data_IF_456914631200
#
_entry.id   IF_456914631200
#
_cell.length_a   1.000
_cell.length_b   1.000
_cell.length_c   1.000
_cell.angle_alpha   90.00
_cell.angle_beta   90.00
_cell.angle_gamma   90.00
#
_symmetry.space_group_name_H-M   'P 1'
#
loop_
_entity.id
_entity.type
_entity.pdbx_description
1 polymer ?
2 non-polymer ?
3 non-polymer ?
4 water ?
#
# COMPACT_ATOMS: atom_id res chain seq x y z
N UNK A 13 5.32 38.42 -10.32
CA UNK A 13 5.37 37.31 -9.30
C UNK A 13 6.34 37.69 -8.18
N UNK A 14 6.58 36.78 -7.21
CA UNK A 14 7.46 37.13 -6.06
C UNK A 14 8.61 36.18 -5.68
N UNK A 15 8.34 34.95 -5.21
CA UNK A 15 9.45 34.07 -4.77
C UNK A 15 9.18 32.57 -4.71
N UNK A 16 10.26 31.80 -4.74
CA UNK A 16 10.24 30.32 -4.71
C UNK A 16 10.77 29.83 -3.37
N UNK A 17 10.32 28.64 -2.95
CA UNK A 17 10.74 28.04 -1.67
C UNK A 17 11.65 26.84 -1.92
N UNK A 18 12.84 26.90 -1.32
CA UNK A 18 13.83 25.83 -1.38
C UNK A 18 14.25 25.56 0.06
N UNK A 19 14.00 24.35 0.54
CA UNK A 19 14.37 23.96 1.90
C UNK A 19 14.88 22.52 1.91
N UNK A 20 15.90 22.29 2.74
CA UNK A 20 16.47 20.95 2.93
C UNK A 20 15.59 20.06 3.85
N UNK A 21 14.55 20.67 4.46
CA UNK A 21 13.61 19.97 5.34
C UNK A 21 12.49 19.24 4.57
N UNK A 22 12.42 19.44 3.25
CA UNK A 22 11.50 18.70 2.39
C UNK A 22 12.35 18.19 1.23
N UNK A 23 11.90 17.11 0.54
CA UNK A 23 12.70 16.56 -0.56
C UNK A 23 13.03 17.57 -1.64
N UNK A 24 14.24 17.50 -2.17
CA UNK A 24 14.69 18.43 -3.18
C UNK A 24 13.90 18.27 -4.48
N UNK A 25 13.43 19.41 -5.00
CA UNK A 25 12.73 19.44 -6.27
C UNK A 25 13.83 19.27 -7.32
N UNK A 26 14.01 18.03 -7.79
CA UNK A 26 15.09 17.68 -8.72
C UNK A 26 14.90 18.26 -10.13
N UNK A 27 13.72 18.02 -10.71
CA UNK A 27 13.44 18.45 -12.08
C UNK A 27 13.13 19.94 -12.30
N UNK A 28 12.38 20.25 -13.38
CA UNK A 28 11.98 21.63 -13.70
C UNK A 28 10.78 22.16 -12.90
N UNK A 29 10.84 22.06 -11.57
CA UNK A 29 9.77 22.56 -10.70
C UNK A 29 10.36 22.94 -9.34
N UNK A 30 9.58 23.65 -8.54
CA UNK A 30 9.97 24.11 -7.21
C UNK A 30 9.07 23.44 -6.18
N UNK A 31 9.55 23.34 -4.93
CA UNK A 31 8.76 22.77 -3.83
C UNK A 31 7.48 23.59 -3.65
N UNK A 32 7.62 24.91 -3.73
CA UNK A 32 6.48 25.81 -3.69
C UNK A 32 6.82 27.13 -4.35
N UNK A 33 5.80 27.93 -4.64
CA UNK A 33 5.95 29.26 -5.22
C UNK A 33 5.06 30.20 -4.43
N UNK A 34 5.65 31.28 -3.93
CA UNK A 34 4.93 32.28 -3.16
C UNK A 34 4.75 33.51 -4.05
N UNK A 35 3.49 33.92 -4.22
CA UNK A 35 3.15 35.12 -4.99
C UNK A 35 2.20 35.94 -4.11
N UNK A 36 2.65 37.12 -3.71
CA UNK A 36 1.87 37.99 -2.83
C UNK A 36 1.71 37.31 -1.49
N UNK A 37 0.45 37.16 -1.05
CA UNK A 37 0.14 36.48 0.21
C UNK A 37 -0.26 35.00 0.01
N UNK A 38 -0.08 34.47 -1.21
CA UNK A 38 -0.44 33.10 -1.55
C UNK A 38 0.74 32.17 -1.80
N UNK A 39 0.63 30.91 -1.38
CA UNK A 39 1.65 29.87 -1.64
C UNK A 39 1.01 28.68 -2.34
N UNK A 40 1.67 28.18 -3.39
CA UNK A 40 1.22 27.01 -4.13
C UNK A 40 2.26 25.91 -3.89
N UNK A 41 1.91 24.90 -3.09
CA UNK A 41 2.85 23.82 -2.76
C UNK A 41 2.71 22.63 -3.73
N UNK A 42 3.87 22.09 -4.12
CA UNK A 42 3.94 20.93 -5.02
C UNK A 42 3.49 19.66 -4.28
N UNK A 43 2.96 18.71 -5.03
CA UNK A 43 2.50 17.44 -4.44
C UNK A 43 3.64 16.73 -3.75
N UNK A 44 3.46 16.42 -2.46
CA UNK A 44 4.49 15.78 -1.67
C UNK A 44 4.24 14.29 -1.57
N UNK A 45 5.30 13.51 -1.69
CA UNK A 45 5.24 12.05 -1.63
C UNK A 45 6.03 11.59 -0.40
N UNK A 46 5.79 10.35 0.10
CA UNK A 46 6.50 9.87 1.29
C UNK A 46 7.99 9.58 1.05
N UNK A 47 8.77 10.65 0.93
CA UNK A 47 10.22 10.59 0.75
C UNK A 47 10.85 11.31 1.92
N UNK A 48 11.90 10.71 2.48
CA UNK A 48 12.65 11.31 3.57
C UNK A 48 13.61 12.34 2.97
N UNK A 49 13.51 13.63 3.39
CA UNK A 49 14.38 14.70 2.88
C UNK A 49 15.90 14.54 3.01
N UNK A 50 16.35 13.78 4.02
CA UNK A 50 17.77 13.57 4.28
C UNK A 50 18.38 12.38 3.54
N UNK A 51 17.69 11.23 3.58
CA UNK A 51 18.18 10.02 2.91
C UNK A 51 17.68 9.87 1.46
N UNK A 52 16.63 10.61 1.10
CA UNK A 52 16.08 10.52 -0.26
C UNK A 52 15.32 9.24 -0.58
N UNK A 53 15.07 8.40 0.43
CA UNK A 53 14.41 7.11 0.23
C UNK A 53 12.93 7.16 0.60
N UNK A 54 12.20 6.25 -0.02
CA UNK A 54 10.78 6.11 0.17
C UNK A 54 10.49 5.47 1.51
N UNK A 55 9.58 6.08 2.27
CA UNK A 55 9.16 5.49 3.54
C UNK A 55 8.41 4.22 3.16
N UNK A 56 8.81 3.11 3.78
CA UNK A 56 8.21 1.80 3.52
C UNK A 56 7.68 1.29 4.88
N UNK A 57 6.37 1.15 4.99
CA UNK A 57 5.71 0.75 6.23
C UNK A 57 4.20 0.95 6.12
N UNK A 58 3.56 1.44 7.18
CA UNK A 58 2.10 1.64 7.14
C UNK A 58 1.71 2.91 6.40
N UNK A 59 0.44 3.01 6.04
CA UNK A 59 -0.06 4.19 5.33
C UNK A 59 -0.09 5.43 6.26
N UNK A 60 -0.17 5.21 7.57
CA UNK A 60 -0.10 6.29 8.55
C UNK A 60 1.31 6.91 8.53
N UNK A 61 2.33 6.05 8.50
CA UNK A 61 3.73 6.46 8.43
C UNK A 61 4.04 7.21 7.12
N UNK A 62 3.44 6.77 6.02
CA UNK A 62 3.62 7.43 4.72
C UNK A 62 2.92 8.80 4.69
N UNK A 63 1.72 8.87 5.25
CA UNK A 63 0.96 10.12 5.34
C UNK A 63 1.65 11.12 6.26
N UNK A 64 2.27 10.62 7.32
CA UNK A 64 3.01 11.45 8.26
C UNK A 64 4.17 12.16 7.55
N UNK A 65 4.89 11.41 6.73
CA UNK A 65 6.04 11.92 5.96
C UNK A 65 5.58 12.96 4.94
N UNK A 66 4.53 12.66 4.21
CA UNK A 66 3.93 13.59 3.23
C UNK A 66 3.53 14.92 3.90
N UNK A 67 2.83 14.83 5.03
CA UNK A 67 2.39 16.02 5.75
C UNK A 67 3.54 16.75 6.43
N UNK A 68 4.57 16.03 6.84
CA UNK A 68 5.78 16.65 7.39
C UNK A 68 6.53 17.41 6.30
N UNK A 69 6.58 16.86 5.10
CA UNK A 69 7.19 17.53 3.96
C UNK A 69 6.40 18.80 3.61
N UNK A 70 5.08 18.68 3.56
CA UNK A 70 4.19 19.82 3.29
C UNK A 70 4.39 20.93 4.33
N UNK A 71 4.41 20.54 5.61
CA UNK A 71 4.60 21.47 6.72
C UNK A 71 5.94 22.21 6.68
N UNK A 72 7.00 21.50 6.36
CA UNK A 72 8.33 22.07 6.23
C UNK A 72 8.38 23.13 5.13
N UNK A 73 7.71 22.86 4.00
CA UNK A 73 7.67 23.79 2.86
C UNK A 73 6.91 25.06 3.22
N UNK A 74 5.73 24.90 3.83
CA UNK A 74 4.94 26.03 4.31
C UNK A 74 5.80 26.90 5.20
N UNK A 75 6.38 26.29 6.24
CA UNK A 75 7.20 27.00 7.23
C UNK A 75 8.49 27.63 6.68
N UNK A 76 9.05 27.06 5.61
CA UNK A 76 10.24 27.60 4.97
C UNK A 76 9.97 28.91 4.22
N UNK A 77 8.72 29.10 3.78
CA UNK A 77 8.30 30.32 3.09
C UNK A 77 7.54 31.33 3.95
N UNK A 78 7.49 31.10 5.26
CA UNK A 78 6.79 31.99 6.19
C UNK A 78 5.30 31.71 6.34
N UNK A 79 4.87 30.53 5.89
CA UNK A 79 3.47 30.11 5.99
C UNK A 79 3.36 29.00 7.04
N UNK A 80 2.12 28.67 7.44
CA UNK A 80 1.88 27.62 8.43
C UNK A 80 0.70 26.78 7.95
N UNK A 81 0.35 25.75 8.70
CA UNK A 81 -0.77 24.88 8.36
C UNK A 81 -2.10 25.61 8.48
N UNK A 82 -2.15 26.62 9.36
CA UNK A 82 -3.36 27.45 9.54
C UNK A 82 -3.66 28.32 8.31
N UNK A 83 -2.64 28.59 7.50
CA UNK A 83 -2.78 29.35 6.26
C UNK A 83 -3.33 28.50 5.08
N UNK A 84 -3.27 27.18 5.20
CA UNK A 84 -3.74 26.28 4.12
C UNK A 84 -5.25 26.41 3.94
N UNK A 85 -5.67 26.66 2.70
CA UNK A 85 -7.09 26.85 2.34
C UNK A 85 -7.68 25.71 1.51
N UNK A 86 -6.84 25.04 0.73
CA UNK A 86 -7.27 23.97 -0.15
C UNK A 86 -6.19 22.92 -0.21
N UNK A 87 -6.60 21.66 -0.07
CA UNK A 87 -5.71 20.51 -0.14
C UNK A 87 -6.30 19.51 -1.15
N UNK A 88 -5.44 18.75 -1.82
CA UNK A 88 -5.89 17.70 -2.72
C UNK A 88 -5.05 16.47 -2.39
N UNK A 89 -5.72 15.39 -1.97
CA UNK A 89 -5.06 14.15 -1.64
C UNK A 89 -5.25 13.20 -2.83
N UNK A 90 -4.14 12.64 -3.30
CA UNK A 90 -4.15 11.63 -4.35
C UNK A 90 -3.71 10.35 -3.68
N UNK A 91 -4.34 9.23 -4.03
CA UNK A 91 -3.97 7.90 -3.52
C UNK A 91 -4.11 6.87 -4.63
N UNK A 92 -3.67 5.65 -4.37
CA UNK A 92 -3.86 4.55 -5.32
C UNK A 92 -5.06 3.70 -4.93
N UNK A 93 -5.62 3.94 -3.74
CA UNK A 93 -6.76 3.19 -3.25
C UNK A 93 -7.55 3.95 -2.19
N UNK A 94 -8.88 3.91 -2.29
CA UNK A 94 -9.75 4.53 -1.28
C UNK A 94 -9.78 3.78 0.05
N UNK A 95 -9.29 2.53 0.06
CA UNK A 95 -9.15 1.74 1.29
C UNK A 95 -8.35 2.47 2.37
N UNK A 96 -7.47 3.38 1.95
CA UNK A 96 -6.66 4.21 2.85
C UNK A 96 -7.34 5.46 3.43
N UNK A 97 -8.57 5.75 3.00
CA UNK A 97 -9.30 6.96 3.42
C UNK A 97 -9.33 7.20 4.94
N UNK A 98 -9.88 6.22 5.66
CA UNK A 98 -10.02 6.32 7.13
C UNK A 98 -8.71 6.59 7.86
N UNK A 99 -7.69 5.78 7.55
CA UNK A 99 -6.36 5.91 8.16
C UNK A 99 -5.60 7.17 7.75
N UNK A 100 -5.76 7.61 6.51
CA UNK A 100 -5.13 8.85 6.03
C UNK A 100 -5.77 10.02 6.77
N UNK A 101 -7.10 10.02 6.88
CA UNK A 101 -7.83 11.06 7.60
C UNK A 101 -7.41 11.15 9.07
N UNK A 102 -7.12 10.01 9.67
CA UNK A 102 -6.70 9.90 11.06
C UNK A 102 -5.42 10.71 11.30
N UNK A 103 -4.43 10.50 10.44
CA UNK A 103 -3.15 11.23 10.51
C UNK A 103 -3.34 12.69 10.07
N UNK A 104 -4.13 12.91 9.01
CA UNK A 104 -4.44 14.22 8.46
C UNK A 104 -5.04 15.14 9.53
N UNK A 105 -5.97 14.61 10.32
CA UNK A 105 -6.63 15.34 11.42
C UNK A 105 -5.67 15.90 12.46
N UNK A 106 -4.53 15.22 12.66
CA UNK A 106 -3.52 15.68 13.60
C UNK A 106 -2.77 16.93 13.12
N UNK A 107 -2.86 17.23 11.83
CA UNK A 107 -2.27 18.44 11.22
C UNK A 107 -3.33 19.52 10.95
N UNK A 108 -4.50 19.13 10.41
CA UNK A 108 -5.61 20.06 10.05
C UNK A 108 -6.96 19.86 10.76
N UNK A 109 -6.99 19.23 11.94
CA UNK A 109 -8.25 19.03 12.66
C UNK A 109 -8.87 20.32 13.16
N UNK A 110 -8.04 21.25 13.60
CA UNK A 110 -8.50 22.56 14.07
C UNK A 110 -8.81 23.48 12.90
N UNK A 111 -7.88 23.54 11.95
CA UNK A 111 -7.93 24.49 10.83
C UNK A 111 -9.01 24.18 9.79
N UNK A 112 -9.08 22.92 9.37
CA UNK A 112 -10.10 22.43 8.42
C UNK A 112 -10.18 23.15 7.07
N UNK A 113 -9.16 22.97 6.22
CA UNK A 113 -9.21 23.56 4.88
C UNK A 113 -10.13 22.79 3.96
N UNK A 114 -10.43 23.38 2.80
CA UNK A 114 -11.24 22.71 1.78
C UNK A 114 -10.40 21.54 1.27
N UNK A 115 -11.06 20.48 0.79
CA UNK A 115 -10.34 19.31 0.34
C UNK A 115 -11.05 18.44 -0.70
N UNK A 116 -10.25 17.76 -1.53
CA UNK A 116 -10.69 16.72 -2.47
C UNK A 116 -9.76 15.53 -2.22
N UNK A 117 -10.33 14.34 -2.19
CA UNK A 117 -9.61 13.11 -1.93
C UNK A 117 -10.02 12.20 -3.08
N UNK A 118 -9.06 11.88 -3.95
CA UNK A 118 -9.32 11.02 -5.13
C UNK A 118 -8.26 9.93 -5.24
N UNK A 119 -8.64 8.81 -5.87
CA UNK A 119 -7.73 7.68 -6.07
C UNK A 119 -7.40 7.57 -7.55
N UNK A 120 -6.12 7.81 -7.88
CA UNK A 120 -5.63 7.76 -9.26
C UNK A 120 -5.04 6.36 -9.54
N UNK A 121 -4.58 6.15 -10.77
CA UNK A 121 -4.02 4.88 -11.20
C UNK A 121 -2.59 4.64 -10.73
N UNK A 122 -1.76 5.68 -10.72
CA UNK A 122 -0.34 5.55 -10.37
C UNK A 122 0.23 6.91 -9.97
N UNK A 123 1.18 6.89 -9.04
CA UNK A 123 1.84 8.10 -8.53
C UNK A 123 3.36 8.02 -8.76
N UNK A 124 4.08 9.16 -8.64
CA UNK A 124 5.54 9.13 -8.83
C UNK A 124 6.24 8.13 -7.90
N UNK A 125 7.28 7.46 -8.41
CA UNK A 125 8.04 6.47 -7.65
C UNK A 125 7.16 5.29 -7.17
N UNK A 126 6.00 5.11 -7.81
CA UNK A 126 4.99 4.11 -7.42
C UNK A 126 4.49 4.22 -5.95
N UNK A 127 4.43 5.46 -5.43
CA UNK A 127 3.93 5.68 -4.07
C UNK A 127 2.40 5.53 -4.04
N UNK A 128 1.84 5.50 -2.83
CA UNK A 128 0.41 5.32 -2.60
C UNK A 128 -0.31 6.57 -2.07
N UNK A 129 0.43 7.62 -1.76
CA UNK A 129 -0.14 8.83 -1.21
C UNK A 129 0.67 10.04 -1.72
N UNK A 130 -0.05 11.09 -2.13
CA UNK A 130 0.56 12.33 -2.56
C UNK A 130 -0.43 13.44 -2.21
N UNK A 131 0.08 14.52 -1.61
CA UNK A 131 -0.74 15.65 -1.19
C UNK A 131 -0.13 16.99 -1.60
N UNK A 132 -0.93 17.79 -2.29
CA UNK A 132 -0.57 19.14 -2.71
C UNK A 132 -1.49 20.08 -1.95
N UNK A 133 -1.19 21.37 -1.97
CA UNK A 133 -2.01 22.34 -1.27
C UNK A 133 -1.79 23.77 -1.76
N UNK A 134 -2.78 24.62 -1.48
CA UNK A 134 -2.70 26.06 -1.74
C UNK A 134 -2.93 26.66 -0.37
N UNK A 135 -2.15 27.70 -0.04
CA UNK A 135 -2.24 28.40 1.23
C UNK A 135 -2.33 29.90 0.97
N UNK A 136 -3.01 30.60 1.86
CA UNK A 136 -3.17 32.05 1.78
C UNK A 136 -3.10 32.56 3.22
N UNK A 137 -2.39 33.66 3.44
CA UNK A 137 -2.24 34.23 4.78
C UNK A 137 -2.58 35.71 4.80
N UNK A 138 -2.42 36.35 5.97
CA UNK A 138 -2.73 37.78 6.19
C UNK A 138 -4.26 38.01 6.06
N UNK A 139 -4.68 39.28 6.15
CA UNK A 139 -6.09 39.62 6.01
C UNK A 139 -6.34 41.10 6.25
N UNK B 14 9.80 -35.49 -1.57
CA UNK B 14 9.45 -36.00 -2.93
C UNK B 14 9.66 -34.99 -4.06
N UNK B 15 8.99 -33.84 -4.01
CA UNK B 15 9.12 -32.85 -5.11
C UNK B 15 8.72 -31.41 -4.80
N UNK B 16 9.22 -30.50 -5.65
CA UNK B 16 9.01 -29.05 -5.53
C UNK B 16 8.14 -28.56 -6.70
N UNK B 17 7.40 -27.47 -6.46
CA UNK B 17 6.51 -26.90 -7.47
C UNK B 17 7.05 -25.58 -8.00
N UNK B 18 7.22 -25.53 -9.32
CA UNK B 18 7.68 -24.35 -10.05
C UNK B 18 6.69 -24.13 -11.18
N UNK B 19 5.98 -23.00 -11.14
CA UNK B 19 5.03 -22.66 -12.18
C UNK B 19 5.12 -21.17 -12.52
N UNK B 20 4.97 -20.86 -13.82
CA UNK B 20 4.95 -19.47 -14.30
C UNK B 20 3.60 -18.78 -14.04
N UNK B 21 2.61 -19.54 -13.54
CA UNK B 21 1.28 -19.03 -13.22
C UNK B 21 1.19 -18.42 -11.79
N UNK B 22 2.28 -18.49 -11.03
CA UNK B 22 2.39 -17.84 -9.74
C UNK B 22 3.75 -17.17 -9.74
N UNK B 23 3.95 -16.12 -8.92
CA UNK B 23 5.22 -15.40 -8.93
C UNK B 23 6.41 -16.31 -8.68
N UNK B 24 7.51 -16.02 -9.36
CA UNK B 24 8.71 -16.81 -9.24
C UNK B 24 9.31 -16.67 -7.86
N UNK B 25 9.63 -17.82 -7.25
CA UNK B 25 10.30 -17.86 -5.97
C UNK B 25 11.75 -17.47 -6.27
N UNK B 26 12.07 -16.19 -6.06
CA UNK B 26 13.39 -15.65 -6.39
C UNK B 26 14.51 -16.17 -5.48
N UNK B 27 14.31 -16.02 -4.17
CA UNK B 27 15.34 -16.38 -3.20
C UNK B 27 15.52 -17.86 -2.92
N UNK B 28 16.05 -18.19 -1.72
CA UNK B 28 16.29 -19.59 -1.32
C UNK B 28 15.03 -20.32 -0.79
N UNK B 29 13.96 -20.30 -1.59
CA UNK B 29 12.71 -20.99 -1.24
C UNK B 29 11.97 -21.39 -2.52
N UNK B 30 10.98 -22.27 -2.36
CA UNK B 30 10.14 -22.75 -3.46
C UNK B 30 8.70 -22.30 -3.25
N UNK B 31 7.94 -22.21 -4.34
CA UNK B 31 6.51 -21.82 -4.25
C UNK B 31 5.76 -22.81 -3.36
N UNK B 32 6.09 -24.09 -3.52
CA UNK B 32 5.54 -25.13 -2.66
C UNK B 32 6.44 -26.34 -2.69
N UNK B 33 6.22 -27.24 -1.74
CA UNK B 33 6.95 -28.51 -1.63
C UNK B 33 5.92 -29.60 -1.40
N UNK B 34 5.96 -30.62 -2.24
CA UNK B 34 5.06 -31.77 -2.14
C UNK B 34 5.86 -32.95 -1.58
N UNK B 35 5.36 -33.50 -0.46
CA UNK B 35 5.95 -34.67 0.17
C UNK B 35 4.80 -35.65 0.41
N UNK B 36 4.87 -36.81 -0.26
CA UNK B 36 3.83 -37.82 -0.19
C UNK B 36 2.54 -37.26 -0.77
N UNK B 37 1.47 -37.29 0.03
CA UNK B 37 0.18 -36.73 -0.37
C UNK B 37 -0.06 -35.30 0.16
N UNK B 38 0.97 -34.70 0.75
CA UNK B 38 0.88 -33.36 1.34
C UNK B 38 1.63 -32.29 0.55
N UNK B 39 1.06 -31.07 0.51
CA UNK B 39 1.70 -29.90 -0.12
C UNK B 39 1.78 -28.74 0.88
N UNK B 40 2.94 -28.08 0.96
CA UNK B 40 3.17 -26.94 1.84
C UNK B 40 3.41 -25.72 0.94
N UNK B 41 2.42 -24.84 0.83
CA UNK B 41 2.51 -23.69 -0.05
C UNK B 41 3.11 -22.47 0.69
N UNK B 42 3.98 -21.74 0.00
CA UNK B 42 4.60 -20.53 0.52
C UNK B 42 3.59 -19.40 0.56
N UNK B 43 3.80 -18.45 1.46
CA UNK B 43 2.90 -17.31 1.59
C UNK B 43 2.86 -16.51 0.30
N UNK B 44 1.66 -16.33 -0.26
CA UNK B 44 1.48 -15.61 -1.51
C UNK B 44 1.07 -14.18 -1.24
N UNK B 45 1.66 -13.25 -1.99
CA UNK B 45 1.40 -11.82 -1.88
C UNK B 45 0.74 -11.33 -3.18
N UNK B 46 0.06 -10.16 -3.15
CA UNK B 46 -0.57 -9.67 -4.38
C UNK B 46 0.42 -9.15 -5.43
N UNK B 47 1.07 -10.11 -6.09
CA UNK B 47 2.02 -9.85 -7.19
C UNK B 47 1.48 -10.57 -8.41
N UNK B 48 1.53 -9.89 -9.54
CA UNK B 48 1.11 -10.47 -10.81
C UNK B 48 2.26 -11.36 -11.29
N UNK B 49 1.98 -12.64 -11.63
CA UNK B 49 3.05 -13.56 -12.08
C UNK B 49 3.77 -13.21 -13.39
N UNK B 50 3.11 -12.46 -14.29
CA UNK B 50 3.71 -12.12 -15.59
C UNK B 50 4.45 -10.78 -15.59
N UNK B 51 3.88 -9.76 -14.97
CA UNK B 51 4.52 -8.43 -14.92
C UNK B 51 5.43 -8.24 -13.71
N UNK B 52 5.25 -9.06 -12.69
CA UNK B 52 6.02 -8.96 -11.45
C UNK B 52 5.66 -7.76 -10.58
N UNK B 53 4.57 -7.06 -10.92
CA UNK B 53 4.15 -5.84 -10.24
C UNK B 53 3.11 -6.09 -9.14
N UNK B 54 3.17 -5.26 -8.11
CA UNK B 54 2.25 -5.34 -6.99
C UNK B 54 0.89 -4.82 -7.42
N UNK B 55 -0.17 -5.59 -7.13
CA UNK B 55 -1.52 -5.15 -7.41
C UNK B 55 -1.76 -3.92 -6.53
N UNK B 56 -2.24 -2.85 -7.15
CA UNK B 56 -2.47 -1.59 -6.44
C UNK B 56 -3.93 -1.20 -6.74
N UNK B 57 -4.76 -1.22 -5.69
CA UNK B 57 -6.20 -0.97 -5.81
C UNK B 57 -6.93 -1.37 -4.54
N UNK B 58 -8.08 -2.04 -4.65
CA UNK B 58 -8.88 -2.42 -3.47
C UNK B 58 -8.34 -3.69 -2.80
N UNK B 59 -8.75 -3.94 -1.56
CA UNK B 59 -8.32 -5.16 -0.85
C UNK B 59 -8.90 -6.42 -1.51
N UNK B 60 -10.06 -6.31 -2.15
CA UNK B 60 -10.65 -7.47 -2.85
C UNK B 60 -9.76 -7.90 -4.02
N UNK B 61 -9.28 -6.92 -4.80
CA UNK B 61 -8.39 -7.17 -5.93
C UNK B 61 -7.06 -7.77 -5.47
N UNK B 62 -6.55 -7.30 -4.33
CA UNK B 62 -5.30 -7.81 -3.76
C UNK B 62 -5.48 -9.26 -3.25
N UNK B 63 -6.61 -9.53 -2.58
CA UNK B 63 -6.92 -10.86 -2.07
C UNK B 63 -7.14 -11.83 -3.23
N UNK B 64 -7.76 -11.34 -4.31
CA UNK B 64 -8.03 -12.14 -5.50
C UNK B 64 -6.73 -12.67 -6.08
N UNK B 65 -5.77 -11.77 -6.23
CA UNK B 65 -4.44 -12.08 -6.76
C UNK B 65 -3.73 -13.11 -5.88
N UNK B 66 -3.72 -12.86 -4.57
CA UNK B 66 -3.12 -13.79 -3.60
C UNK B 66 -3.71 -15.21 -3.76
N UNK B 67 -5.04 -15.28 -3.77
CA UNK B 67 -5.74 -16.57 -3.90
C UNK B 67 -5.58 -17.22 -5.27
N UNK B 68 -5.44 -16.39 -6.31
CA UNK B 68 -5.16 -16.88 -7.67
C UNK B 68 -3.75 -17.46 -7.72
N UNK B 69 -2.81 -16.82 -7.03
CA UNK B 69 -1.43 -17.33 -6.95
C UNK B 69 -1.40 -18.67 -6.20
N UNK B 70 -2.10 -18.71 -5.06
CA UNK B 70 -2.24 -19.94 -4.27
C UNK B 70 -2.85 -21.08 -5.09
N UNK B 71 -3.93 -20.79 -5.81
CA UNK B 71 -4.64 -21.77 -6.64
C UNK B 71 -3.76 -22.32 -7.77
N UNK B 72 -3.01 -21.42 -8.41
CA UNK B 72 -2.10 -21.82 -9.49
C UNK B 72 -1.03 -22.80 -9.00
N UNK B 73 -0.49 -22.55 -7.81
CA UNK B 73 0.54 -23.41 -7.21
C UNK B 73 -0.03 -24.79 -6.86
N UNK B 74 -1.20 -24.81 -6.23
CA UNK B 74 -1.87 -26.06 -5.91
C UNK B 74 -2.05 -26.87 -7.17
N UNK B 75 -2.66 -26.27 -8.18
CA UNK B 75 -2.93 -26.94 -9.47
C UNK B 75 -1.68 -27.34 -10.27
N UNK B 76 -0.57 -26.65 -10.07
CA UNK B 76 0.69 -26.99 -10.75
C UNK B 76 1.31 -28.28 -10.20
N UNK B 77 1.02 -28.58 -8.93
CA UNK B 77 1.51 -29.79 -8.27
C UNK B 77 0.50 -30.92 -8.20
N UNK B 78 -0.63 -30.79 -8.89
CA UNK B 78 -1.66 -31.83 -8.89
C UNK B 78 -2.63 -31.77 -7.73
N UNK B 79 -2.68 -30.63 -7.04
CA UNK B 79 -3.58 -30.39 -5.91
C UNK B 79 -4.64 -29.37 -6.34
N UNK B 80 -5.68 -29.23 -5.53
CA UNK B 80 -6.74 -28.25 -5.80
C UNK B 80 -7.09 -27.54 -4.50
N UNK B 81 -8.05 -26.64 -4.55
CA UNK B 81 -8.51 -25.90 -3.37
C UNK B 81 -9.25 -26.83 -2.41
N UNK B 82 -9.89 -27.88 -2.93
CA UNK B 82 -10.59 -28.88 -2.09
C UNK B 82 -9.63 -29.70 -1.20
N UNK B 83 -8.36 -29.77 -1.60
CA UNK B 83 -7.32 -30.46 -0.84
C UNK B 83 -6.77 -29.62 0.31
N UNK B 84 -7.00 -28.31 0.30
CA UNK B 84 -6.48 -27.43 1.35
C UNK B 84 -7.13 -27.74 2.70
N UNK B 85 -6.30 -27.97 3.72
CA UNK B 85 -6.77 -28.30 5.07
C UNK B 85 -6.56 -27.20 6.11
N UNK B 86 -5.54 -26.37 5.91
CA UNK B 86 -5.19 -25.32 6.81
C UNK B 86 -4.67 -24.11 6.03
N UNK B 87 -5.18 -22.93 6.36
CA UNK B 87 -4.79 -21.68 5.74
C UNK B 87 -4.43 -20.72 6.86
N UNK B 88 -3.48 -19.81 6.59
CA UNK B 88 -3.12 -18.77 7.53
C UNK B 88 -3.09 -17.48 6.72
N UNK B 89 -3.90 -16.51 7.12
CA UNK B 89 -3.97 -15.21 6.49
C UNK B 89 -3.21 -14.24 7.37
N UNK B 90 -2.30 -13.47 6.78
CA UNK B 90 -1.57 -12.41 7.46
C UNK B 90 -2.02 -11.12 6.82
N UNK B 91 -2.24 -10.09 7.62
CA UNK B 91 -2.62 -8.77 7.12
C UNK B 91 -1.88 -7.70 7.92
N UNK B 92 -2.01 -6.45 7.48
CA UNK B 92 -1.46 -5.32 8.22
C UNK B 92 -2.55 -4.63 9.07
N UNK B 93 -3.82 -5.00 8.85
CA UNK B 93 -4.94 -4.42 9.57
C UNK B 93 -6.15 -5.35 9.58
N UNK B 94 -6.80 -5.49 10.73
CA UNK B 94 -8.03 -6.27 10.83
C UNK B 94 -9.23 -5.62 10.15
N UNK B 95 -9.15 -4.32 9.88
CA UNK B 95 -10.20 -3.59 9.13
C UNK B 95 -10.57 -4.27 7.80
N UNK B 96 -9.66 -5.07 7.24
CA UNK B 96 -9.89 -5.81 6.01
C UNK B 96 -10.55 -7.19 6.17
N UNK B 97 -10.82 -7.62 7.40
CA UNK B 97 -11.38 -8.96 7.68
C UNK B 97 -12.61 -9.30 6.84
N UNK B 98 -13.65 -8.46 6.94
CA UNK B 98 -14.93 -8.67 6.25
C UNK B 98 -14.76 -8.82 4.73
N UNK B 99 -14.07 -7.85 4.14
CA UNK B 99 -13.86 -7.84 2.70
C UNK B 99 -12.94 -8.97 2.18
N UNK B 100 -11.93 -9.34 2.96
CA UNK B 100 -11.05 -10.44 2.61
C UNK B 100 -11.86 -11.73 2.65
N UNK B 101 -12.66 -11.91 3.69
CA UNK B 101 -13.54 -13.07 3.82
C UNK B 101 -14.52 -13.21 2.67
N UNK B 102 -14.98 -12.07 2.16
CA UNK B 102 -15.93 -12.07 1.07
C UNK B 102 -15.29 -12.73 -0.15
N UNK B 103 -14.07 -12.30 -0.49
CA UNK B 103 -13.32 -12.86 -1.63
C UNK B 103 -12.87 -14.30 -1.34
N UNK B 104 -12.41 -14.54 -0.12
CA UNK B 104 -11.94 -15.84 0.34
C UNK B 104 -13.02 -16.93 0.19
N UNK B 105 -14.26 -16.59 0.57
CA UNK B 105 -15.41 -17.48 0.48
C UNK B 105 -15.73 -17.94 -0.96
N UNK B 106 -15.36 -17.15 -1.97
CA UNK B 106 -15.55 -17.55 -3.36
C UNK B 106 -14.58 -18.66 -3.82
N UNK B 107 -13.50 -18.86 -3.06
CA UNK B 107 -12.53 -19.93 -3.31
C UNK B 107 -12.74 -21.12 -2.35
N UNK B 108 -12.99 -20.84 -1.05
CA UNK B 108 -13.17 -21.87 0.01
C UNK B 108 -14.52 -21.88 0.76
N UNK B 109 -15.60 -21.37 0.17
CA UNK B 109 -16.92 -21.38 0.81
C UNK B 109 -17.51 -22.76 0.96
N UNK B 110 -17.33 -23.60 -0.06
CA UNK B 110 -17.83 -24.97 -0.02
C UNK B 110 -16.88 -25.87 0.80
N UNK B 111 -15.59 -25.74 0.54
CA UNK B 111 -14.57 -26.62 1.12
C UNK B 111 -14.33 -26.40 2.63
N UNK B 112 -14.20 -25.14 3.03
CA UNK B 112 -14.03 -24.75 4.44
C UNK B 112 -12.85 -25.38 5.21
N UNK B 113 -11.61 -24.97 4.86
CA UNK B 113 -10.45 -25.45 5.59
C UNK B 113 -10.30 -24.77 6.96
N UNK B 114 -9.43 -25.31 7.80
CA UNK B 114 -9.10 -24.70 9.08
C UNK B 114 -8.37 -23.38 8.77
N UNK B 115 -8.49 -22.40 9.64
CA UNK B 115 -7.85 -21.10 9.37
C UNK B 115 -7.49 -20.31 10.64
N UNK B 116 -6.47 -19.46 10.48
CA UNK B 116 -6.09 -18.44 11.45
C UNK B 116 -5.92 -17.17 10.63
N UNK B 117 -6.40 -16.05 11.15
CA UNK B 117 -6.33 -14.76 10.48
C UNK B 117 -5.76 -13.82 11.53
N UNK B 118 -4.54 -13.34 11.29
CA UNK B 118 -3.84 -12.42 12.19
C UNK B 118 -3.33 -11.20 11.45
N UNK B 119 -3.14 -10.11 12.17
CA UNK B 119 -2.63 -8.84 11.63
C UNK B 119 -1.23 -8.61 12.19
N UNK B 120 -0.23 -8.65 11.32
CA UNK B 120 1.17 -8.47 11.67
C UNK B 120 1.57 -6.99 11.45
N UNK B 121 2.80 -6.64 11.79
CA UNK B 121 3.30 -5.26 11.65
C UNK B 121 3.66 -4.85 10.21
N UNK B 122 4.24 -5.79 9.45
CA UNK B 122 4.69 -5.51 8.07
C UNK B 122 4.87 -6.81 7.29
N UNK B 123 4.65 -6.74 5.99
CA UNK B 123 4.79 -7.89 5.10
C UNK B 123 5.82 -7.59 4.00
N UNK B 124 6.28 -8.64 3.27
CA UNK B 124 7.24 -8.40 2.17
C UNK B 124 6.70 -7.44 1.10
N UNK B 125 7.57 -6.59 0.58
CA UNK B 125 7.23 -5.60 -0.44
C UNK B 125 6.20 -4.59 0.10
N UNK B 126 6.05 -4.51 1.42
CA UNK B 126 5.11 -3.64 2.09
C UNK B 126 3.63 -3.89 1.71
N UNK B 127 3.29 -5.13 1.39
CA UNK B 127 1.92 -5.52 1.03
C UNK B 127 1.03 -5.56 2.29
N UNK B 128 -0.27 -5.66 2.07
CA UNK B 128 -1.26 -5.69 3.16
C UNK B 128 -1.96 -7.04 3.37
N UNK B 129 -1.66 -8.02 2.53
CA UNK B 129 -2.28 -9.33 2.61
C UNK B 129 -1.28 -10.40 2.14
N UNK B 130 -1.20 -11.50 2.89
CA UNK B 130 -0.35 -12.62 2.54
C UNK B 130 -1.03 -13.87 3.07
N UNK B 131 -1.11 -14.91 2.23
CA UNK B 131 -1.79 -16.15 2.60
C UNK B 131 -0.94 -17.35 2.23
N UNK B 132 -0.71 -18.23 3.21
CA UNK B 132 0.02 -19.48 3.03
C UNK B 132 -1.00 -20.55 3.29
N UNK B 133 -0.64 -21.80 2.99
CA UNK B 133 -1.55 -22.92 3.22
C UNK B 133 -0.85 -24.28 3.22
N UNK B 134 -1.53 -25.27 3.79
CA UNK B 134 -1.09 -26.66 3.77
C UNK B 134 -2.27 -27.39 3.15
N UNK B 135 -1.97 -28.33 2.27
CA UNK B 135 -2.98 -29.13 1.58
C UNK B 135 -2.63 -30.61 1.68
N UNK B 136 -3.66 -31.45 1.71
CA UNK B 136 -3.51 -32.89 1.79
C UNK B 136 -4.60 -33.48 0.89
N UNK B 137 -4.24 -34.51 0.13
CA UNK B 137 -5.19 -35.14 -0.80
C UNK B 137 -5.20 -36.66 -0.62
N UNK B 138 -6.00 -37.33 -1.47
CA UNK B 138 -6.19 -38.80 -1.44
C UNK B 138 -6.88 -39.21 -0.12
N UNK B 139 -7.02 -40.51 0.12
CA UNK B 139 -7.64 -41.02 1.33
C UNK B 139 -7.75 -42.53 1.30
#
# INVERSE_FOLDING_TARGET
MGSDKIHHHHHHMKRFVETDKAPKAIGPYSQAVVVGNMMFVSGQIPIDPETGELVQGTIEEKTERVLENLKAILEAGGFSLKDVVKVTVFTTSMDYFQRVNEVYSRYFGDHRPARSFVAVAQLPRNVEIEIEAIAVKEGE
MGSDKIHHHHHHMKRFVETDKAPKAIGPYSQAVVVGNMMFVSGQIPIDPETGELVQGTIEEKTERVLENLKAILEAGGFSLKDVVKVTVFTTSMDYFQRVNEVYSRYFGDHRPARSFVAVAQLPRNVEIEIEAIAVKEGE
#
